data_IF_584914968383
#
_entry.id   IF_584914968383
#
_cell.length_a   1.000
_cell.length_b   1.000
_cell.length_c   1.000
_cell.angle_alpha   90.00
_cell.angle_beta   90.00
_cell.angle_gamma   90.00
#
_symmetry.space_group_name_H-M   'P 1'
#
loop_
_entity.id
_entity.type
_entity.pdbx_description
1 polymer ?
#
# COMPACT_ATOMS: atom_id res chain seq x y z
N UNK A 1 -19.20 -25.39 6.28
CA UNK A 1 -19.35 -23.90 5.95
C UNK A 1 -19.77 -23.71 7.39
N UNK A 2 -18.96 -22.47 7.91
CA UNK A 2 -19.18 -21.78 9.44
C UNK A 2 -19.67 -20.98 9.16
N UNK A 3 -21.44 -20.90 8.51
CA UNK A 3 -22.57 -19.98 8.89
C UNK A 3 -22.91 -19.11 9.58
N UNK A 4 -22.94 -20.26 11.19
CA UNK A 4 -23.64 -20.03 12.36
C UNK A 4 -23.07 -19.77 13.44
N UNK A 5 -21.63 -19.73 12.99
CA UNK A 5 -20.47 -19.53 13.85
C UNK A 5 -19.90 -18.11 13.88
N UNK A 6 -20.39 -16.83 13.10
CA UNK A 6 -19.34 -15.90 13.36
C UNK A 6 -21.03 -15.20 14.64
N UNK A 7 -20.58 -15.25 15.72
CA UNK A 7 -21.07 -14.50 16.42
C UNK A 7 -22.64 -14.17 16.51
N UNK A 8 -22.87 -13.49 17.61
CA UNK A 8 -24.80 -12.94 17.88
C UNK A 8 -24.96 -11.73 16.97
N UNK A 9 -24.09 -10.97 16.67
CA UNK A 9 -23.69 -9.73 16.08
C UNK A 9 -23.69 -10.09 14.98
N UNK A 10 -24.55 -9.62 13.65
CA UNK A 10 -24.75 -9.40 12.15
C UNK A 10 -23.92 -8.52 11.65
N UNK A 11 -22.24 -8.11 10.86
CA UNK A 11 -21.95 -7.59 10.06
C UNK A 11 -20.28 -7.32 10.72
N UNK A 12 -20.31 -7.96 12.03
CA UNK A 12 -18.79 -8.11 12.83
C UNK A 12 -17.67 -8.44 11.78
N UNK A 13 -17.01 -7.13 11.52
CA UNK A 13 -15.92 -7.61 10.12
C UNK A 13 -14.71 -8.59 11.26
N UNK A 14 -14.39 -8.00 11.97
CA UNK A 14 -13.68 -8.76 13.36
C UNK A 14 -14.22 -8.54 14.57
N UNK A 15 -15.03 -9.54 15.17
CA UNK A 15 -15.26 -10.14 16.84
C UNK A 15 -14.52 -9.52 18.15
N UNK A 16 -14.69 -9.12 19.21
CA UNK A 16 -14.06 -8.52 20.40
C UNK A 16 -13.02 -9.76 20.73
N UNK A 17 -13.58 -10.98 20.48
CA UNK A 17 -12.65 -12.20 20.88
C UNK A 17 -11.41 -11.95 19.94
N UNK A 18 -11.26 -11.58 18.67
CA UNK A 18 -10.31 -11.59 17.76
C UNK A 18 -9.11 -10.80 18.24
N UNK A 19 -8.97 -10.16 19.38
CA UNK A 19 -8.37 -8.74 19.81
C UNK A 19 -7.16 -10.01 20.73
N UNK A 20 -7.72 -11.54 21.17
CA UNK A 20 -7.04 -12.03 22.05
C UNK A 20 -6.01 -12.70 21.28
N UNK A 21 -5.90 -12.78 19.62
CA UNK A 21 -5.21 -13.12 18.89
C UNK A 21 -4.24 -12.51 18.73
N UNK A 22 -3.01 -13.20 18.32
CA UNK A 22 -1.13 -12.32 18.30
C UNK A 22 -1.55 -11.89 16.78
N UNK A 23 -1.57 -10.76 16.83
CA UNK A 23 -2.26 -9.76 15.69
C UNK A 23 -0.62 -10.14 14.69
N UNK A 24 -1.12 -9.94 13.06
CA UNK A 24 -0.24 -9.99 12.00
C UNK A 24 1.34 -9.40 12.41
N UNK A 25 2.22 -10.00 12.15
CA UNK A 25 3.71 -8.60 12.45
C UNK A 25 3.62 -7.87 10.83
N UNK A 26 4.21 -6.52 11.24
CA UNK A 26 3.95 -5.20 9.57
C UNK A 26 5.01 -6.32 8.81
N UNK A 27 6.50 -7.11 9.05
CA UNK A 27 7.29 -8.07 8.20
C UNK A 27 6.61 -9.21 8.07
N UNK A 28 5.31 -9.02 8.13
CA UNK A 28 4.60 -10.57 7.38
C UNK A 28 4.77 -11.34 5.86
N UNK A 29 5.25 -11.80 5.18
CA UNK A 29 5.14 -12.78 3.93
C UNK A 29 3.93 -11.91 3.24
N UNK A 30 2.95 -12.25 3.81
CA UNK A 30 1.62 -11.93 3.16
C UNK A 30 1.49 -10.47 2.75
N UNK A 31 1.78 -9.88 4.06
CA UNK A 31 1.54 -8.33 3.78
C UNK A 31 2.37 -7.71 2.95
N UNK A 32 3.56 -8.11 3.02
CA UNK A 32 4.78 -7.82 2.17
C UNK A 32 4.02 -8.22 0.28
N UNK A 33 4.04 -9.04 0.39
CA UNK A 33 3.12 -9.23 -1.06
C UNK A 33 1.89 -8.90 -1.57
N UNK A 34 0.82 -8.10 -0.76
CA UNK A 34 -0.19 -7.52 -0.37
C UNK A 34 0.25 -6.14 -1.13
N UNK A 35 1.56 -5.53 -0.31
CA UNK A 35 2.06 -4.66 -0.67
C UNK A 35 2.62 -4.33 -2.55
N UNK A 36 3.38 -5.33 -2.59
CA UNK A 36 3.94 -5.73 -3.96
C UNK A 36 2.84 -5.76 -5.05
N UNK A 37 1.68 -6.39 -4.37
CA UNK A 37 0.25 -5.89 -5.39
C UNK A 37 0.08 -4.89 -5.54
N UNK A 38 -0.08 -4.00 -4.64
CA UNK A 38 -0.63 -2.28 -4.71
C UNK A 38 0.87 -1.51 -5.89
N UNK A 39 2.14 -2.22 -5.67
CA UNK A 39 2.98 -1.49 -6.26
C UNK A 39 3.23 -2.29 -8.12
N UNK A 40 2.61 -3.15 -8.26
CA UNK A 40 2.36 -3.30 -9.94
C UNK A 40 0.98 -2.94 -9.48
N UNK A 41 -0.20 -2.39 -9.28
CA UNK A 41 -1.19 -2.00 -9.62
C UNK A 41 -0.88 -0.61 -10.04
N UNK A 42 -0.19 0.13 -9.37
CA UNK A 42 0.45 1.41 -10.07
C UNK A 42 1.17 1.39 -11.11
N UNK A 43 2.32 0.51 -11.22
CA UNK A 43 2.38 0.17 -12.66
C UNK A 43 1.75 -0.07 -13.87
N UNK A 44 0.99 -0.65 -13.45
CA UNK A 44 -0.17 -1.10 -14.57
C UNK A 44 -1.00 -0.21 -14.61
N UNK A 45 -1.45 1.26 -14.07
CA UNK A 45 -2.27 2.40 -13.70
C UNK A 45 -1.21 3.17 -14.80
N UNK A 46 -0.45 3.52 -14.84
CA UNK A 46 0.46 4.47 -15.45
C UNK A 46 0.73 3.75 -17.10
N UNK A 47 1.27 2.38 -16.90
CA UNK A 47 1.11 1.77 -18.42
C UNK A 47 -0.26 2.15 -19.74
N UNK A 48 -1.22 1.85 -18.16
CA UNK A 48 -2.56 2.13 -18.91
C UNK A 48 -2.74 3.76 -19.55
N UNK A 49 -2.00 4.29 -18.92
CA UNK A 49 -2.73 5.52 -18.95
C UNK A 49 -1.97 6.20 -20.22
N UNK A 50 -0.45 5.38 -20.38
CA UNK A 50 0.71 5.76 -21.31
C UNK A 50 1.50 6.76 -20.97
N UNK A 51 1.42 6.82 -19.46
CA UNK A 51 2.72 7.46 -18.86
C UNK A 51 4.07 6.80 -18.33
N UNK A 52 5.13 7.20 -18.54
CA UNK A 52 6.66 6.64 -18.28
C UNK A 52 6.09 5.63 -16.58
N UNK A 53 6.39 4.20 -16.86
CA UNK A 53 5.49 3.25 -16.06
C UNK A 53 6.77 3.22 -14.67
N UNK A 54 7.62 3.67 -14.75
CA UNK A 54 8.66 4.35 -13.44
C UNK A 54 9.47 5.77 -13.44
N UNK A 55 8.30 6.41 -14.06
CA UNK A 55 9.10 8.09 -13.86
C UNK A 55 7.72 9.00 -13.63
N UNK A 56 6.39 8.13 -14.02
CA UNK A 56 5.10 9.13 -14.25
C UNK A 56 4.87 10.23 -12.94
N UNK A 57 5.35 10.27 -11.44
CA UNK A 57 5.55 10.73 -11.02
C UNK A 57 6.89 11.08 -10.14
N UNK A 58 8.32 11.17 -10.97
CA UNK A 58 9.19 12.01 -10.82
C UNK A 58 9.22 13.06 -11.13
N UNK A 59 9.78 14.20 -10.32
CA UNK A 59 9.86 15.82 -10.16
C UNK A 59 10.99 16.10 -11.16
N UNK A 60 10.58 16.96 -12.33
CA UNK A 60 11.56 17.45 -13.21
C UNK A 60 13.15 18.06 -12.34
N UNK A 61 14.14 18.04 -12.72
CA UNK A 61 14.90 19.12 -11.73
C UNK A 61 14.39 20.33 -12.36
N UNK A 62 13.83 20.92 -13.48
CA UNK A 62 13.16 22.26 -13.22
C UNK A 62 11.98 22.37 -12.43
N UNK A 63 11.41 21.50 -11.53
CA UNK A 63 10.52 21.63 -10.64
C UNK A 63 11.12 21.97 -9.33
N UNK A 64 12.45 22.08 -9.14
CA UNK A 64 13.08 21.62 -7.74
C UNK A 64 13.88 22.75 -7.69
N UNK A 65 13.08 23.29 -6.51
CA UNK A 65 14.09 24.67 -6.63
C UNK A 65 15.16 24.37 -5.37
N UNK A 66 16.16 24.32 -5.64
CA UNK A 66 17.42 24.30 -5.44
C UNK A 66 18.24 25.90 -4.68
N UNK A 67 18.49 25.91 -3.43
CA UNK A 67 19.53 26.95 -3.52
C UNK A 67 20.98 27.04 -3.60
N UNK A 68 21.40 27.48 -4.38
CA UNK A 68 22.81 27.74 -5.38
C UNK A 68 23.81 28.59 -4.26
N UNK A 69 24.46 27.81 -3.70
CA UNK A 69 26.08 28.24 -3.14
C UNK A 69 27.19 28.23 -3.88
N UNK A 70 27.57 29.83 -4.06
CA UNK A 70 28.68 29.36 -5.05
C UNK A 70 29.91 29.40 -3.89
N UNK A 71 31.27 28.86 -4.61
CA UNK A 71 32.44 29.13 -4.13
C UNK A 71 33.19 30.18 -4.50
N UNK A 72 33.68 30.89 -3.26
CA UNK A 72 34.24 32.44 -3.58
C UNK A 72 35.53 32.20 -2.97
#
# INVERSE_FOLDING_TARGET
>A
MMSGRPGRVPLQLLPDEARSLPPPKLTDPRLAYMGFLGYCSGLLDNAIRRRPVLSADKKTYAELLEEFHPVR
#
